data_IF_365491026837
#
_entry.id   IF_365491026837
#
_cell.length_a   1.000
_cell.length_b   1.000
_cell.length_c   1.000
_cell.angle_alpha   90.00
_cell.angle_beta   90.00
_cell.angle_gamma   90.00
#
_symmetry.space_group_name_H-M   'P 1'
#
loop_
_entity.id
_entity.type
_entity.pdbx_description
1 polymer ?
#
# COMPACT_ATOMS: atom_id res chain seq x y z
N UNK A 1 25.01 -40.37 5.66
CA UNK A 1 24.01 -39.34 5.39
C UNK A 1 23.59 -38.77 6.71
N UNK A 2 24.34 -38.57 7.09
CA UNK A 2 23.74 -37.04 8.51
C UNK A 2 22.64 -35.89 8.02
N UNK A 3 21.98 -36.36 7.72
CA UNK A 3 20.65 -35.03 7.44
C UNK A 3 20.81 -34.78 8.82
N UNK A 4 21.34 -32.89 9.06
CA UNK A 4 21.19 -32.51 10.61
C UNK A 4 19.55 -32.06 10.32
N UNK A 5 19.06 -32.54 11.14
CA UNK A 5 17.92 -31.93 11.47
C UNK A 5 17.96 -30.90 12.55
N UNK A 6 19.00 -29.98 12.55
CA UNK A 6 19.01 -28.54 12.80
C UNK A 6 17.97 -27.91 12.26
N UNK A 7 16.99 -27.69 13.22
CA UNK A 7 15.97 -26.97 13.22
C UNK A 7 16.44 -25.98 13.69
N UNK A 8 16.76 -24.79 12.74
CA UNK A 8 17.59 -23.77 12.90
C UNK A 8 16.40 -22.58 13.62
N UNK A 9 16.90 -21.99 14.72
CA UNK A 9 16.12 -21.05 15.72
C UNK A 9 15.27 -20.26 15.04
N UNK A 10 16.28 -20.15 13.74
CA UNK A 10 16.11 -18.79 13.42
C UNK A 10 14.80 -18.71 12.18
N UNK A 11 14.35 -20.24 11.70
CA UNK A 11 13.12 -20.31 10.79
C UNK A 11 12.20 -19.53 11.42
N UNK A 12 11.78 -19.83 12.64
CA UNK A 12 10.57 -19.18 13.45
C UNK A 12 10.53 -17.90 13.73
N UNK A 13 11.66 -17.32 13.90
CA UNK A 13 11.72 -15.84 13.34
C UNK A 13 11.60 -14.93 11.96
N UNK A 14 12.13 -15.61 11.22
CA UNK A 14 12.11 -15.85 9.77
C UNK A 14 10.46 -15.36 9.69
N UNK A 15 9.77 -16.52 10.14
CA UNK A 15 8.30 -16.18 9.60
C UNK A 15 7.41 -15.60 10.78
N UNK A 16 7.79 -14.66 11.54
CA UNK A 16 7.22 -14.11 12.05
C UNK A 16 7.71 -12.22 11.57
N UNK A 17 9.11 -12.23 10.85
CA UNK A 17 9.43 -11.43 10.10
C UNK A 17 8.55 -11.08 9.11
N UNK A 18 8.06 -12.17 8.44
CA UNK A 18 7.65 -12.08 7.24
C UNK A 18 5.84 -11.84 7.54
N UNK A 19 5.59 -12.00 8.55
CA UNK A 19 3.80 -11.39 9.25
C UNK A 19 4.14 -10.30 8.97
N UNK A 20 5.22 -9.63 9.99
CA UNK A 20 5.39 -7.88 10.24
C UNK A 20 5.19 -7.54 9.21
N UNK A 21 5.89 -7.83 7.75
CA UNK A 21 6.65 -7.50 6.44
C UNK A 21 5.31 -7.17 6.35
N UNK A 22 4.39 -8.27 5.70
CA UNK A 22 2.94 -8.81 4.87
C UNK A 22 2.31 -7.26 5.19
N UNK A 23 2.16 -6.80 7.09
CA UNK A 23 1.13 -5.81 7.72
C UNK A 23 1.57 -4.64 6.90
N UNK A 24 3.12 -4.53 6.68
CA UNK A 24 3.27 -2.88 6.24
C UNK A 24 3.88 -2.58 5.51
N UNK A 25 2.85 -3.68 4.78
CA UNK A 25 3.08 -3.31 2.74
C UNK A 25 1.79 -2.76 2.28
N UNK A 26 1.65 -1.87 1.44
CA UNK A 26 0.98 -0.87 0.72
C UNK A 26 -0.21 -2.10 0.63
N UNK A 27 -1.83 -1.80 0.97
CA UNK A 27 -2.56 -2.12 1.01
C UNK A 27 -3.88 -1.41 -0.22
N UNK A 28 -4.13 -2.78 -0.95
CA UNK A 28 -5.20 -2.55 -2.07
C UNK A 28 -6.57 -3.00 -1.26
N UNK A 29 -7.53 -2.17 -1.38
CA UNK A 29 -8.93 -2.87 -1.00
C UNK A 29 -10.04 -2.53 -1.88
N UNK A 30 -10.82 -2.68 -2.97
CA UNK A 30 -11.73 -2.81 -4.00
C UNK A 30 -13.08 -2.81 -3.56
N UNK A 31 -13.47 -2.03 -3.39
CA UNK A 31 -15.23 -1.98 -3.56
C UNK A 31 -16.12 -1.60 -4.12
N UNK A 32 -17.06 -2.25 -5.21
CA UNK A 32 -17.51 -1.61 -6.02
C UNK A 32 -16.93 -1.34 -6.83
N UNK A 33 -17.03 -0.02 -7.51
CA UNK A 33 -16.45 1.07 -8.59
C UNK A 33 -15.54 1.35 -7.58
N UNK A 34 -14.53 1.24 -6.39
CA UNK A 34 -13.75 2.14 -5.96
C UNK A 34 -12.34 0.86 -5.56
N UNK A 35 -11.23 2.32 -5.69
CA UNK A 35 -10.42 1.52 -5.44
C UNK A 35 -9.65 2.65 -4.34
N UNK A 36 -9.22 1.95 -3.16
CA UNK A 36 -8.49 2.48 -2.05
C UNK A 36 -7.07 1.42 -1.68
N UNK A 37 -5.70 2.58 -1.69
CA UNK A 37 -4.73 1.83 -1.54
C UNK A 37 -4.51 2.95 0.05
N UNK A 38 -4.04 2.11 1.25
CA UNK A 38 -3.36 2.67 2.31
C UNK A 38 -1.82 2.40 2.27
N UNK A 39 -1.06 3.12 2.63
CA UNK A 39 0.95 3.17 2.88
C UNK A 39 0.93 3.45 4.42
N UNK A 40 1.88 2.56 4.23
CA UNK A 40 2.51 2.60 5.31
C UNK A 40 3.56 3.76 5.49
N UNK A 41 4.19 4.71 6.97
CA UNK A 41 5.38 5.21 6.78
C UNK A 41 6.87 4.92 5.87
N UNK A 42 7.04 4.00 5.77
CA UNK A 42 8.20 3.08 5.08
C UNK A 42 8.04 3.27 3.65
N UNK A 43 6.33 2.89 3.39
CA UNK A 43 5.85 3.09 1.51
C UNK A 43 6.31 4.63 1.26
N UNK A 44 5.48 5.36 2.18
CA UNK A 44 5.47 6.55 1.64
C UNK A 44 6.73 7.29 1.69
N UNK A 45 7.88 6.84 2.53
CA UNK A 45 9.42 7.60 2.40
C UNK A 45 9.90 6.43 0.89
N UNK A 46 9.55 5.38 0.68
CA UNK A 46 10.30 4.70 -0.24
C UNK A 46 9.39 5.31 -1.63
N UNK A 47 8.48 5.63 -1.73
CA UNK A 47 7.42 6.08 -2.31
C UNK A 47 8.16 8.18 -3.35
N UNK A 48 8.47 8.85 -1.91
CA UNK A 48 9.01 9.79 -1.80
C UNK A 48 10.25 9.75 -3.10
N UNK A 49 11.21 8.36 -2.18
CA UNK A 49 12.60 8.76 -3.07
C UNK A 49 12.69 7.81 -4.28
N UNK A 50 11.83 6.79 -4.48
CA UNK A 50 11.85 6.37 -5.89
C UNK A 50 10.61 6.27 -7.01
N UNK A 51 9.60 7.13 -6.48
CA UNK A 51 8.99 7.87 -7.06
C UNK A 51 7.53 6.98 -7.50
N UNK A 52 7.68 4.97 -6.86
CA UNK A 52 6.83 4.46 -7.17
C UNK A 52 7.28 2.96 -6.44
N UNK A 53 6.19 2.77 -5.67
CA UNK A 53 5.72 1.46 -5.04
C UNK A 53 4.80 1.13 -5.82
N UNK A 54 5.27 -0.49 -5.68
CA UNK A 54 4.55 -1.74 -6.26
C UNK A 54 5.04 -3.00 -5.52
N UNK A 55 3.02 -3.65 -5.07
CA UNK A 55 3.30 -4.92 -4.79
C UNK A 55 2.54 -5.64 -5.61
N UNK A 56 2.49 -7.23 -5.33
CA UNK A 56 2.01 -7.66 -6.19
C UNK A 56 1.33 -9.02 -5.48
N UNK A 57 0.34 -9.98 -5.97
CA UNK A 57 -0.01 -10.91 -5.49
C UNK A 57 -0.75 -12.12 -6.54
N UNK A 58 0.87 -13.20 -5.91
CA UNK A 58 0.21 -14.29 -6.95
C UNK A 58 -0.94 -15.51 -6.38
N UNK A 59 -1.88 -15.74 -7.58
CA UNK A 59 -3.06 -16.50 -7.56
C UNK A 59 -2.83 -17.78 -7.88
N UNK A 60 -1.56 -18.28 -8.92
CA UNK A 60 -1.36 -19.73 -9.16
C UNK A 60 0.14 -19.60 -9.33
N UNK A 61 0.32 -20.32 -10.00
CA UNK A 61 2.18 -20.65 -10.71
C UNK A 61 2.33 -19.79 -11.67
N UNK A 62 1.62 -20.13 -12.72
CA UNK A 62 1.24 -19.49 -13.86
C UNK A 62 1.75 -17.96 -13.67
N UNK A 63 2.94 -17.13 -14.29
CA UNK A 63 2.89 -15.76 -14.62
C UNK A 63 2.08 -14.88 -15.03
N UNK A 64 1.00 -15.67 -15.80
CA UNK A 64 -0.45 -14.71 -16.38
C UNK A 64 -1.53 -14.64 -14.26
N UNK A 65 -1.23 -15.86 -13.60
CA UNK A 65 -2.28 -15.53 -12.52
C UNK A 65 -1.49 -14.59 -11.41
N UNK A 66 -1.23 -13.18 -11.55
CA UNK A 66 -1.00 -12.23 -10.80
C UNK A 66 -1.48 -10.84 -10.73
N UNK A 67 -1.73 -10.31 -9.57
CA UNK A 67 -1.58 -8.38 -9.87
C UNK A 67 -0.97 -8.06 -9.40
N UNK A 68 -0.59 -6.87 -9.87
CA UNK A 68 -0.06 -5.66 -9.42
C UNK A 68 -0.27 -4.74 -9.19
N UNK A 69 -0.78 -4.00 -8.05
CA UNK A 69 -1.01 -2.64 -7.83
C UNK A 69 0.23 -1.35 -7.36
N UNK A 70 0.39 -0.61 -7.90
CA UNK A 70 1.35 0.59 -8.20
C UNK A 70 0.65 1.81 -7.66
N UNK A 71 1.36 2.33 -7.08
CA UNK A 71 1.39 3.98 -6.63
C UNK A 71 2.36 4.61 -7.23
N UNK A 72 2.33 6.00 -8.17
CA UNK A 72 3.73 6.41 -8.52
C UNK A 72 3.15 7.91 -8.71
N UNK A 73 4.55 8.56 -8.82
CA UNK A 73 4.26 9.98 -8.72
C UNK A 73 4.29 10.57 -10.18
N UNK A 74 3.45 11.42 -10.73
CA UNK A 74 3.55 11.66 -11.91
C UNK A 74 3.78 12.59 -11.82
N UNK A 75 4.85 13.49 -12.85
CA UNK A 75 4.94 15.03 -13.50
C UNK A 75 4.31 15.31 -14.82
N UNK A 76 3.75 13.97 -15.14
CA UNK A 76 2.81 14.35 -16.03
C UNK A 76 1.69 14.98 -16.14
N UNK A 77 1.01 14.37 -15.38
CA UNK A 77 -0.64 14.25 -14.79
C UNK A 77 -0.77 15.78 -13.28
N UNK A 78 -1.58 16.34 -13.90
CA UNK A 78 -2.13 17.39 -13.09
C UNK A 78 -3.30 16.68 -11.94
N UNK A 79 -4.04 15.75 -12.43
CA UNK A 79 -4.69 15.12 -11.28
C UNK A 79 -4.50 13.47 -11.11
N UNK A 80 -4.87 13.18 -10.06
CA UNK A 80 -5.27 11.96 -9.85
C UNK A 80 -5.91 10.70 -11.15
N UNK A 81 -5.25 9.93 -11.28
CA UNK A 81 -5.61 9.29 -12.06
C UNK A 81 -5.03 7.85 -12.33
N UNK A 82 -5.60 6.77 -12.94
CA UNK A 82 -5.36 5.49 -13.15
C UNK A 82 -4.76 4.67 -14.21
N UNK A 83 -4.27 3.85 -14.65
CA UNK A 83 -3.52 3.35 -15.39
C UNK A 83 -3.64 2.24 -15.12
N UNK A 84 -4.25 1.12 -15.99
CA UNK A 84 -4.62 0.03 -16.30
C UNK A 84 -4.03 -1.02 -17.41
N UNK A 85 -3.42 -1.84 -17.20
CA UNK A 85 -2.53 -2.98 -18.04
C UNK A 85 -3.35 -4.01 -17.76
N UNK A 86 -2.95 -5.14 -18.54
CA UNK A 86 -2.97 -6.60 -18.01
C UNK A 86 -2.48 -7.14 -16.63
N UNK A 87 -2.83 -7.25 -15.65
CA UNK A 87 -2.12 -7.67 -14.37
C UNK A 87 -1.85 -6.37 -13.45
N UNK A 88 -1.82 -5.14 -13.65
CA UNK A 88 -1.52 -3.82 -13.10
C UNK A 88 -2.21 -2.99 -13.03
N UNK A 89 -2.54 -2.31 -12.19
CA UNK A 89 -3.12 -1.08 -11.89
C UNK A 89 -2.20 -0.25 -11.51
N UNK A 90 -1.87 1.12 -12.16
CA UNK A 90 -1.06 1.88 -11.01
C UNK A 90 -1.93 2.71 -11.10
N UNK A 91 -2.03 3.87 -9.58
CA UNK A 91 -2.76 4.90 -9.27
C UNK A 91 -1.57 5.97 -9.23
N UNK A 92 -1.93 6.74 -10.33
CA UNK A 92 -0.88 8.29 -10.57
C UNK A 92 -1.44 9.75 -9.59
N UNK A 93 -0.22 9.75 -9.05
CA UNK A 93 -0.35 11.01 -7.75
C UNK A 93 0.31 12.12 -8.63
N UNK A 94 -0.47 13.32 -8.88
CA UNK A 94 0.19 14.65 -9.08
C UNK A 94 1.68 14.75 -8.13
N UNK A 95 2.78 14.96 -8.69
CA UNK A 95 3.94 14.83 -7.73
C UNK A 95 4.02 16.06 -6.53
N UNK A 96 3.42 16.99 -6.76
CA UNK A 96 2.76 17.95 -6.03
C UNK A 96 2.19 17.91 -4.85
N UNK A 97 1.07 17.40 -5.59
CA UNK A 97 -0.25 16.99 -4.06
C UNK A 97 0.56 15.58 -3.52
N UNK A 98 1.64 14.38 -4.00
CA UNK A 98 2.10 13.59 -3.69
C UNK A 98 3.24 14.08 -2.41
N UNK A 99 3.79 15.13 -2.65
CA UNK A 99 4.73 15.69 -1.78
C UNK A 99 4.25 16.67 -0.59
N UNK A 100 3.05 17.41 -0.80
CA UNK A 100 2.41 18.28 0.13
C UNK A 100 1.54 16.92 1.42
N UNK A 101 0.84 16.25 0.76
CA UNK A 101 0.72 15.06 1.20
C UNK A 101 1.35 14.13 2.42
N UNK A 102 2.65 13.91 1.36
CA UNK A 102 3.62 13.27 2.68
C UNK A 102 4.41 14.14 3.43
N UNK A 103 4.63 15.62 3.33
CA UNK A 103 5.09 16.32 4.30
C UNK A 103 4.21 17.09 5.38
N UNK A 104 2.66 17.12 4.95
CA UNK A 104 1.73 17.04 5.85
C UNK A 104 0.78 16.84 6.46
N UNK A 105 -0.10 16.75 7.20
CA UNK A 105 -1.10 16.03 8.44
C UNK A 105 -2.28 15.91 7.51
N UNK A 106 -2.46 15.59 6.16
CA UNK A 106 -3.48 15.12 5.15
C UNK A 106 -3.63 13.74 5.31
N UNK A 107 -4.94 13.45 6.13
CA UNK A 107 -4.85 11.87 5.71
C UNK A 107 -4.65 11.42 4.39
N UNK A 108 -4.72 11.68 3.26
CA UNK A 108 -5.31 11.28 1.98
C UNK A 108 -5.20 12.13 0.58
N UNK A 109 -5.60 11.53 -0.23
CA UNK A 109 -5.96 12.30 -1.52
C UNK A 109 -6.58 11.60 -2.35
N UNK A 110 -7.97 11.88 -2.44
CA UNK A 110 -9.17 11.76 -2.88
C UNK A 110 -9.43 11.78 -4.12
N UNK A 111 -10.07 11.67 -5.16
CA UNK A 111 -10.83 11.75 -6.39
C UNK A 111 -11.45 11.34 -7.17
N UNK A 112 -12.78 11.46 -8.22
CA UNK A 112 -13.12 10.45 -9.26
C UNK A 112 -12.55 10.32 -10.76
N UNK A 113 -12.21 9.73 -11.12
CA UNK A 113 -11.33 9.36 -12.41
C UNK A 113 -12.57 8.75 -13.20
N UNK A 114 -12.67 9.43 -14.26
CA UNK A 114 -13.73 9.37 -15.33
C UNK A 114 -12.88 8.01 -16.30
N UNK A 115 -13.49 6.94 -16.16
CA UNK A 115 -13.08 5.70 -17.02
C UNK A 115 -13.97 6.01 -18.07
N UNK A 116 -14.57 7.03 -18.94
CA UNK A 116 -15.41 6.80 -20.22
C UNK A 116 -16.65 5.86 -20.09
N UNK A 117 -17.03 5.10 -19.08
CA UNK A 117 -18.26 4.46 -18.83
C UNK A 117 -18.85 4.91 -17.41
N UNK A 118 -17.75 5.10 -16.65
CA UNK A 118 -18.36 5.69 -15.46
C UNK A 118 -17.52 6.48 -14.41
N UNK A 119 -17.76 6.50 -12.97
CA UNK A 119 -16.61 7.38 -12.60
C UNK A 119 -16.13 6.33 -11.62
N UNK A 120 -14.71 6.45 -11.36
CA UNK A 120 -13.91 5.45 -10.53
C UNK A 120 -13.53 6.18 -9.63
N UNK A 121 -14.29 5.70 -8.12
CA UNK A 121 -13.89 6.57 -6.82
C UNK A 121 -12.26 6.12 -6.50
N UNK A 122 -11.15 6.84 -6.38
CA UNK A 122 -9.95 6.54 -6.14
C UNK A 122 -9.65 7.20 -4.74
N UNK A 123 -9.03 6.73 -3.63
CA UNK A 123 -8.63 6.71 -2.54
C UNK A 123 -7.21 6.43 -2.01
N UNK A 124 -6.21 7.05 -1.76
CA UNK A 124 -4.82 7.14 -0.91
C UNK A 124 -4.86 7.67 0.27
N UNK A 125 -4.01 6.49 1.30
CA UNK A 125 -4.04 7.32 2.34
C UNK A 125 -3.47 6.59 3.54
N UNK A 126 -3.16 7.13 4.30
CA UNK A 126 -1.44 6.90 4.91
C UNK A 126 -2.66 6.10 5.99
N UNK A 127 -2.22 4.87 6.29
CA UNK A 127 -2.38 3.73 7.24
C UNK A 127 -1.81 4.23 8.66
N UNK A 128 -3.12 4.64 9.43
CA UNK A 128 -3.28 4.62 10.60
C UNK A 128 -3.02 3.66 11.92
N UNK A 129 -2.39 4.29 12.89
CA UNK A 129 -2.42 2.93 13.83
C UNK A 129 -3.36 2.76 14.33
N UNK A 130 -3.76 1.73 14.67
CA UNK A 130 -5.12 1.39 15.64
C UNK A 130 -4.84 1.31 16.90
N UNK A 131 -5.23 2.07 18.40
CA UNK A 131 -5.33 1.53 19.12
C UNK A 131 -5.95 0.37 19.98
N UNK A 132 -6.45 -0.52 19.24
CA UNK A 132 -6.78 -1.68 19.56
C UNK A 132 -5.89 -2.45 19.44
N UNK A 133 -5.01 -2.36 18.78
CA UNK A 133 -3.59 -3.38 18.46
C UNK A 133 -2.62 -2.87 19.38
N UNK A 134 -1.95 -3.98 19.21
CA UNK A 134 -0.56 -4.15 20.22
C UNK A 134 0.49 -2.85 19.57
N UNK A 135 1.27 -2.06 20.19
CA UNK A 135 2.22 -1.33 19.58
C UNK A 135 3.02 -1.97 18.69
N UNK A 136 3.65 -3.19 18.35
CA UNK A 136 3.95 -4.12 17.40
C UNK A 136 3.39 -3.94 16.05
N UNK A 137 1.94 -4.01 16.01
CA UNK A 137 1.35 -4.33 15.10
C UNK A 137 1.05 -2.72 14.52
N UNK A 138 1.32 -1.59 15.21
CA UNK A 138 1.23 -0.37 15.03
C UNK A 138 2.66 0.23 14.26
N UNK A 139 3.94 -0.29 14.76
CA UNK A 139 5.21 0.46 14.61
C UNK A 139 5.31 1.02 13.12
N UNK A 140 4.88 0.53 11.94
CA UNK A 140 5.38 1.36 10.74
C UNK A 140 3.66 2.02 10.48
N UNK A 141 2.78 2.34 11.43
CA UNK A 141 1.94 3.12 11.01
C UNK A 141 1.64 4.75 11.56
N UNK A 142 0.95 5.57 10.94
CA UNK A 142 0.86 7.04 11.34
C UNK A 142 0.27 6.85 12.52
N UNK A 143 0.54 7.92 13.57
CA UNK A 143 -0.48 8.22 14.55
C UNK A 143 -1.47 8.72 14.08
N UNK A 144 -2.51 8.10 15.35
CA UNK A 144 -4.22 8.22 14.76
C UNK A 144 -4.63 9.60 15.14
N UNK A 145 -5.24 10.39 14.35
CA UNK A 145 -5.70 11.72 14.50
C UNK A 145 -6.63 11.99 15.61
N UNK A 146 -7.79 10.81 15.67
CA UNK A 146 -8.54 10.79 16.83
C UNK A 146 -8.43 9.76 17.92
N UNK A 147 -7.90 10.29 18.88
CA UNK A 147 -7.59 9.37 19.94
C UNK A 147 -9.24 8.42 20.30
N UNK A 148 -9.02 7.58 20.24
CA UNK A 148 -10.26 6.58 20.77
C UNK A 148 -11.15 5.95 19.12
N UNK A 149 -10.83 6.47 18.23
CA UNK A 149 -10.88 6.10 16.60
C UNK A 149 -10.96 4.37 16.56
N UNK A 150 -11.84 3.59 16.64
CA UNK A 150 -12.18 1.77 16.24
C UNK A 150 -11.70 1.73 15.16
N UNK A 151 -10.85 0.66 14.33
CA UNK A 151 -10.23 -0.15 13.80
C UNK A 151 -11.36 -0.57 12.67
#
# INVERSE_FOLDING_TARGET
MHYDLNMDPGASRQVTSLRALKENLMKLRIAGNSLRLRVSRSDLARLMQSGRIEETIHFAAEASAQLSYALEQSQAHAELSVVYRPQVVTVLLPGSAAREWAEGDEVGIYGDVDTGISRLAVIVEKDFACLDRSERDNIDRFPNPHKGAVC
#
